data_IF_584705540766
#
_entry.id   IF_584705540766
#
_cell.length_a   1.000
_cell.length_b   1.000
_cell.length_c   1.000
_cell.angle_alpha   90.00
_cell.angle_beta   90.00
_cell.angle_gamma   90.00
#
_symmetry.space_group_name_H-M   'P 1'
#
loop_
_entity.id
_entity.type
_entity.pdbx_description
1 polymer ?
#
# COMPACT_ATOMS: atom_id res chain seq x y z
N UNK A 1 -13.22 40.90 5.80
CA UNK A 1 -11.95 39.59 5.42
C UNK A 1 -12.31 37.99 5.67
N UNK A 2 -12.06 37.43 4.86
CA UNK A 2 -12.43 35.92 4.91
C UNK A 2 -11.85 35.89 6.31
N UNK A 3 -11.74 35.25 7.25
CA UNK A 3 -10.96 34.89 8.41
C UNK A 3 -11.27 33.49 8.42
N UNK A 4 -9.99 32.39 8.31
CA UNK A 4 -10.38 30.94 8.24
C UNK A 4 -9.29 30.49 9.59
N UNK A 5 -10.35 30.20 10.51
CA UNK A 5 -10.14 29.57 11.65
C UNK A 5 -9.25 28.08 11.80
N UNK A 6 -7.76 28.08 12.34
CA UNK A 6 -7.21 26.60 12.32
C UNK A 6 -7.91 25.31 12.40
N UNK A 7 -8.78 25.56 13.11
CA UNK A 7 -10.33 24.39 13.33
C UNK A 7 -11.07 24.10 11.88
N UNK A 8 -11.21 24.92 11.38
CA UNK A 8 -11.85 24.95 10.14
C UNK A 8 -10.83 24.15 8.92
N UNK A 9 -9.93 24.38 8.79
CA UNK A 9 -8.84 23.84 7.93
C UNK A 9 -8.65 22.59 7.92
N UNK A 10 -8.76 22.08 9.44
CA UNK A 10 -8.42 21.00 10.18
C UNK A 10 -9.73 20.02 9.44
N UNK A 11 -11.16 20.36 10.10
CA UNK A 11 -11.82 19.82 9.72
C UNK A 11 -11.94 19.28 8.07
N UNK A 12 -11.53 20.26 6.92
CA UNK A 12 -11.26 19.91 5.58
C UNK A 12 -10.22 19.07 5.23
N UNK A 13 -9.58 19.25 6.10
CA UNK A 13 -7.72 18.35 5.96
C UNK A 13 -7.94 16.90 6.57
N UNK A 14 -8.43 16.73 7.40
CA UNK A 14 -8.47 15.52 8.26
C UNK A 14 -8.89 14.12 7.68
N UNK A 15 -10.33 14.39 7.20
CA UNK A 15 -10.85 13.73 6.30
C UNK A 15 -10.00 12.63 4.91
N UNK A 16 -8.76 13.57 4.52
CA UNK A 16 -8.46 13.33 3.55
C UNK A 16 -6.70 12.52 4.09
N UNK A 17 -6.51 13.24 4.51
CA UNK A 17 -5.37 13.60 5.24
C UNK A 17 -4.60 11.73 5.75
N UNK A 18 -5.49 11.15 6.75
CA UNK A 18 -5.25 9.94 7.49
C UNK A 18 -5.91 8.81 6.77
N UNK A 19 -6.32 8.70 4.99
CA UNK A 19 -6.68 7.73 4.76
C UNK A 19 -5.28 7.70 3.15
N UNK A 20 -5.24 8.76 3.44
CA UNK A 20 -4.22 9.47 1.98
C UNK A 20 -2.37 8.81 2.82
N UNK A 21 -2.37 9.14 3.97
CA UNK A 21 -1.08 8.20 4.97
C UNK A 21 -1.27 6.95 4.64
N UNK A 22 -2.36 5.93 4.86
CA UNK A 22 -2.32 4.67 5.10
C UNK A 22 -2.40 4.27 3.37
N UNK A 23 -3.27 4.37 2.10
CA UNK A 23 -3.23 4.45 1.15
C UNK A 23 -1.42 4.39 0.65
N UNK A 24 -1.28 5.50 0.90
CA UNK A 24 0.40 5.80 0.30
C UNK A 24 1.52 4.71 0.86
N UNK A 25 1.10 3.85 2.21
CA UNK A 25 2.15 3.34 3.30
C UNK A 25 1.71 1.51 2.01
N UNK A 26 0.25 1.53 1.96
CA UNK A 26 0.08 0.19 1.20
C UNK A 26 0.70 0.47 -0.31
N UNK A 27 0.49 1.63 -0.87
CA UNK A 27 1.45 1.36 -2.24
C UNK A 27 2.99 1.54 -2.47
N UNK A 28 3.39 1.84 -1.58
CA UNK A 28 5.08 1.76 -1.20
C UNK A 28 5.14 0.04 -1.20
N UNK A 29 4.41 -0.33 -0.07
CA UNK A 29 4.53 -1.95 -0.04
C UNK A 29 4.53 -2.73 -1.59
N UNK A 30 2.75 -2.28 -1.34
CA UNK A 30 2.36 -3.83 -2.03
C UNK A 30 3.19 -3.76 -3.82
N UNK A 31 4.03 -4.89 -3.89
CA UNK A 31 4.42 -5.18 -5.62
C UNK A 31 4.48 -4.34 -6.69
N UNK A 32 2.66 -4.58 -7.02
CA UNK A 32 1.95 -4.34 -8.14
C UNK A 32 2.02 -2.78 -8.45
N UNK A 33 1.73 -1.70 -6.89
CA UNK A 33 1.74 -0.56 -7.68
C UNK A 33 3.43 0.15 -6.86
N UNK A 34 4.26 -0.79 -6.54
CA UNK A 34 5.27 -0.11 -6.02
C UNK A 34 6.26 -0.52 -7.40
N UNK A 35 5.76 -0.81 -8.61
CA UNK A 35 6.73 -0.84 -9.66
C UNK A 35 7.71 0.32 -10.65
N UNK A 36 8.92 0.00 -10.51
CA UNK A 36 9.82 1.06 -11.65
C UNK A 36 9.30 1.57 -12.47
N UNK A 37 8.12 1.01 -13.39
CA UNK A 37 7.62 1.55 -14.34
C UNK A 37 6.95 2.32 -13.81
N UNK A 38 5.95 2.87 -12.86
CA UNK A 38 5.25 3.86 -12.39
C UNK A 38 6.23 5.00 -11.70
N UNK A 39 6.26 6.55 -12.15
CA UNK A 39 6.97 7.40 -11.77
C UNK A 39 6.24 7.56 -10.48
N UNK A 40 7.02 7.80 -8.97
CA UNK A 40 6.95 8.05 -7.87
C UNK A 40 5.48 9.13 -7.76
N UNK A 41 5.32 10.66 -8.45
CA UNK A 41 4.56 11.37 -8.61
C UNK A 41 3.46 11.21 -8.89
N UNK A 42 2.99 9.43 -10.12
CA UNK A 42 2.00 9.60 -10.32
C UNK A 42 1.53 8.48 -9.17
N UNK A 43 2.13 7.92 -8.36
CA UNK A 43 1.69 7.23 -7.17
C UNK A 43 1.39 7.57 -6.08
N UNK A 44 1.78 9.17 -5.85
CA UNK A 44 1.41 9.66 -4.65
C UNK A 44 0.15 10.19 -5.61
N UNK A 45 -0.12 10.81 -6.32
CA UNK A 45 -1.35 11.61 -6.95
C UNK A 45 -2.23 10.62 -7.03
N UNK A 46 -2.11 9.47 -7.21
CA UNK A 46 -3.43 8.07 -7.35
C UNK A 46 -3.64 7.69 -5.99
N UNK A 47 -2.36 7.71 -4.87
CA UNK A 47 -2.82 7.31 -3.44
C UNK A 47 -3.71 8.45 -2.87
N UNK A 48 -3.59 9.91 -3.12
CA UNK A 48 -4.20 10.94 -2.83
C UNK A 48 -5.66 10.92 -3.58
N UNK A 49 -5.51 10.60 -5.18
CA UNK A 49 -7.50 10.55 -5.88
C UNK A 49 -8.34 9.40 -4.99
N UNK A 50 -6.96 8.04 -4.84
CA UNK A 50 -8.43 7.03 -3.41
C UNK A 50 -8.55 7.59 -2.11
N UNK A 51 -7.43 8.38 -1.67
CA UNK A 51 -8.15 9.21 -0.40
C UNK A 51 -9.11 9.91 -0.41
N UNK A 52 -8.91 10.44 -1.67
CA UNK A 52 -10.31 11.60 -1.91
C UNK A 52 -11.85 10.70 -1.96
N UNK A 53 -11.43 9.49 -2.92
CA UNK A 53 -12.54 9.06 -2.93
C UNK A 53 -13.17 8.25 -1.38
N UNK A 54 -12.06 7.59 -0.96
CA UNK A 54 -12.37 6.94 0.22
C UNK A 54 -13.07 7.91 1.21
N UNK A 55 -12.49 9.34 1.26
CA UNK A 55 -13.18 9.93 2.57
C UNK A 55 -14.83 10.02 2.72
N UNK A 56 -15.48 9.52 1.64
CA UNK A 56 -16.91 9.83 1.42
C UNK A 56 -17.68 8.38 2.26
N UNK A 57 -17.04 7.68 2.43
CA UNK A 57 -17.32 5.88 2.40
C UNK A 57 -17.18 6.08 4.30
N UNK A 58 -15.74 6.73 4.66
CA UNK A 58 -15.30 6.83 6.36
C UNK A 58 -16.13 7.84 6.91
N UNK A 59 -16.73 6.89 8.22
CA UNK A 59 -16.76 7.71 9.58
C UNK A 59 -15.99 8.96 9.90
N UNK A 60 -16.76 9.78 10.08
CA UNK A 60 -16.40 10.89 10.17
C UNK A 60 -15.06 11.41 11.27
N UNK A 61 -13.56 11.45 10.82
CA UNK A 61 -12.61 11.20 11.87
C UNK A 61 -12.64 12.29 12.80
N UNK A 62 -12.31 11.89 14.34
CA UNK A 62 -12.07 12.88 15.08
C UNK A 62 -11.16 14.10 14.89
N UNK A 63 -11.39 15.18 14.60
CA UNK A 63 -10.41 16.19 14.45
C UNK A 63 -9.15 16.11 15.64
N UNK A 64 -8.32 15.89 15.24
CA UNK A 64 -6.81 15.54 16.24
C UNK A 64 -6.18 16.42 15.67
N UNK A 65 -5.71 17.38 16.58
CA UNK A 65 -4.73 18.87 16.43
C UNK A 65 -3.39 17.81 16.02
N UNK A 66 -3.33 18.37 15.10
CA UNK A 66 -1.70 17.98 14.44
C UNK A 66 -0.42 17.86 14.95
N UNK A 67 -0.55 19.00 16.18
CA UNK A 67 0.54 19.54 17.12
C UNK A 67 0.29 18.78 18.57
N UNK A 68 -0.36 17.55 18.68
CA UNK A 68 -0.84 17.20 19.73
C UNK A 68 -0.09 15.68 19.16
N UNK A 69 0.37 15.05 20.81
CA UNK A 69 1.04 14.01 20.75
C UNK A 69 0.30 13.14 20.44
N UNK A 70 -1.06 12.97 20.08
CA UNK A 70 -1.62 11.88 19.62
C UNK A 70 -1.62 11.94 18.36
N UNK A 71 -1.38 13.17 17.45
CA UNK A 71 -1.18 12.71 16.00
C UNK A 71 0.34 12.00 15.50
N UNK A 72 0.85 12.36 16.39
CA UNK A 72 2.19 10.89 16.05
C UNK A 72 1.58 9.33 16.09
N UNK A 73 1.02 9.18 17.31
CA UNK A 73 0.65 7.74 17.41
C UNK A 73 -0.38 7.64 16.34
N UNK A 74 -1.36 8.54 15.95
CA UNK A 74 -2.20 8.57 14.44
C UNK A 74 -1.45 8.16 13.84
N UNK A 75 -0.70 8.81 13.03
CA UNK A 75 0.61 8.56 11.84
C UNK A 75 1.03 7.43 11.83
N UNK A 76 2.18 6.91 13.02
CA UNK A 76 2.04 4.94 13.11
C UNK A 76 1.78 4.35 12.76
N UNK A 77 0.03 4.47 12.87
CA UNK A 77 -0.62 3.52 13.60
C UNK A 77 -1.33 3.55 11.92
N UNK A 78 -1.60 4.38 11.15
CA UNK A 78 -1.92 4.87 9.33
C UNK A 78 -1.17 4.24 8.67
N UNK A 79 0.21 4.59 8.75
CA UNK A 79 1.48 3.63 8.29
C UNK A 79 1.79 2.45 8.29
N UNK A 80 1.59 2.09 9.65
CA UNK A 80 2.23 0.71 10.26
C UNK A 80 0.64 -0.21 9.28
N UNK A 81 -0.53 0.23 10.04
CA UNK A 81 -1.66 -0.50 9.01
C UNK A 81 -1.31 -0.84 7.71
N UNK A 82 -1.20 0.25 6.62
CA UNK A 82 -0.90 0.55 5.01
C UNK A 82 0.30 -0.39 4.86
N UNK A 83 1.33 -0.25 5.77
CA UNK A 83 2.47 -1.46 5.29
C UNK A 83 2.20 -3.01 5.93
N UNK A 84 1.54 -3.10 6.52
CA UNK A 84 1.09 -4.29 7.23
C UNK A 84 0.29 -5.10 5.83
N UNK A 85 -0.50 -4.49 5.61
CA UNK A 85 -1.24 -4.81 4.56
C UNK A 85 -0.68 -5.29 3.08
N UNK A 86 0.07 -4.21 2.82
CA UNK A 86 0.95 -4.39 1.86
C UNK A 86 2.02 -5.18 1.68
N UNK A 87 2.88 -5.32 2.56
CA UNK A 87 3.58 -6.36 3.12
C UNK A 87 2.84 -7.94 3.14
N UNK A 88 1.94 -7.54 3.56
CA UNK A 88 1.08 -9.69 3.07
C UNK A 88 0.60 -9.54 1.81
N UNK A 89 0.63 -8.61 1.03
CA UNK A 89 0.51 -8.70 -0.36
C UNK A 89 1.68 -9.19 -1.23
N UNK A 90 2.50 -8.67 -0.74
CA UNK A 90 4.35 -8.29 -1.12
C UNK A 90 4.45 -10.24 -0.71
N UNK A 91 4.16 -10.70 0.52
CA UNK A 91 4.42 -11.88 0.82
C UNK A 91 4.30 -13.10 -0.28
N UNK A 92 2.78 -12.98 -0.89
CA UNK A 92 2.23 -13.82 -1.69
C UNK A 92 3.00 -13.92 -3.22
N UNK A 93 3.09 -12.43 -3.40
CA UNK A 93 4.21 -12.15 -4.85
C UNK A 93 6.12 -12.93 -4.68
N UNK A 94 6.18 -12.84 -3.24
CA UNK A 94 7.74 -13.45 -2.79
C UNK A 94 7.97 -14.72 -3.31
N UNK A 95 6.69 -15.13 -2.57
CA UNK A 95 6.11 -17.02 -2.59
C UNK A 95 6.25 -17.30 -3.70
N UNK A 96 5.37 -17.27 -4.16
CA UNK A 96 5.86 -17.80 -5.84
C UNK A 96 6.80 -16.92 -7.07
N UNK A 97 7.57 -16.26 -6.56
CA UNK A 97 8.75 -16.03 -7.38
C UNK A 97 10.16 -17.08 -6.71
N UNK A 98 10.00 -17.23 -5.54
CA UNK A 98 10.97 -17.99 -4.98
C UNK A 98 10.65 -19.49 -5.26
N UNK A 99 9.05 -20.09 -5.50
CA UNK A 99 8.82 -20.84 -5.96
C UNK A 99 9.30 -21.62 -7.29
N UNK A 100 9.40 -20.47 -8.36
CA UNK A 100 9.86 -20.29 -9.86
C UNK A 100 11.26 -20.45 -9.60
N UNK A 101 11.96 -19.50 -8.94
CA UNK A 101 13.42 -19.87 -8.90
C UNK A 101 14.17 -21.12 -7.93
N UNK A 102 13.79 -21.67 -7.42
CA UNK A 102 13.72 -23.34 -7.01
C UNK A 102 13.45 -24.51 -8.14
N UNK A 103 12.29 -24.25 -8.71
CA UNK A 103 12.04 -25.33 -9.58
C UNK A 103 12.95 -24.81 -10.76
N UNK A 104 13.73 -23.32 -11.42
CA UNK A 104 14.70 -23.21 -11.82
C UNK A 104 16.13 -23.60 -11.75
N UNK A 105 16.34 -23.88 -10.44
CA UNK A 105 17.96 -24.17 -9.86
C UNK A 105 17.44 -25.58 -9.85
N UNK A 106 16.05 -26.36 -10.11
CA UNK A 106 16.53 -27.71 -10.03
C UNK A 106 16.50 -28.56 -11.51
N UNK A 107 16.09 -27.24 -12.64
CA UNK A 107 16.19 -27.49 -14.06
C UNK A 107 17.77 -27.38 -14.35
N UNK A 108 18.24 -26.71 -13.18
CA UNK A 108 19.84 -26.47 -13.59
C UNK A 108 19.72 -25.07 -14.92
N UNK A 109 18.90 -24.57 -14.68
CA UNK A 109 18.93 -23.38 -15.49
C UNK A 109 19.17 -21.97 -14.86
N UNK A 110 20.27 -21.96 -13.20
CA UNK A 110 20.43 -20.99 -12.71
C UNK A 110 21.91 -20.48 -13.33
N UNK A 111 22.18 -21.30 -14.08
CA UNK A 111 24.07 -20.79 -14.67
C UNK A 111 23.56 -20.11 -15.69
N UNK A 112 22.68 -19.74 -15.99
CA UNK A 112 21.99 -18.96 -17.11
C UNK A 112 20.55 -17.82 -16.44
N UNK A 113 21.16 -17.49 -15.30
CA UNK A 113 20.17 -16.49 -14.46
C UNK A 113 20.95 -15.12 -15.50
N UNK A 114 19.81 -14.92 -16.12
CA UNK A 114 19.63 -13.25 -16.49
C UNK A 114 19.84 -12.33 -15.98
N UNK A 115 20.43 -10.68 -16.01
CA UNK A 115 20.10 -9.77 -14.86
C UNK A 115 18.76 -9.26 -15.57
N UNK A 116 17.93 -9.24 -15.19
CA UNK A 116 16.88 -8.24 -14.81
C UNK A 116 16.65 -6.52 -14.50
N UNK A 117 16.81 -6.26 -15.48
CA UNK A 117 16.85 -4.91 -14.86
C UNK A 117 15.76 -3.87 -14.01
N UNK A 118 14.58 -4.62 -14.03
CA UNK A 118 13.68 -4.40 -13.39
C UNK A 118 13.36 -4.55 -12.26
N UNK A 119 14.21 -5.80 -11.36
CA UNK A 119 14.55 -6.20 -10.27
C UNK A 119 15.58 -6.03 -9.81
N UNK A 120 16.83 -5.44 -10.15
CA UNK A 120 18.09 -5.35 -10.17
C UNK A 120 19.03 -6.46 -9.49
N UNK A 121 18.31 -7.74 -9.94
CA UNK A 121 18.86 -8.79 -9.54
C UNK A 121 18.62 -9.79 -10.66
N UNK A 122 19.84 -10.58 -10.61
CA UNK A 122 19.93 -11.94 -11.01
C UNK A 122 18.73 -13.40 -11.23
N UNK A 123 17.70 -12.73 -11.98
CA UNK A 123 16.46 -13.79 -11.73
C UNK A 123 16.22 -15.02 -12.61
N UNK A 124 15.74 -16.27 -11.68
CA UNK A 124 16.10 -17.11 -13.07
C UNK A 124 14.69 -16.85 -14.04
N UNK A 125 14.79 -17.55 -15.63
CA UNK A 125 14.04 -17.22 -16.43
C UNK A 125 12.53 -17.91 -16.00
N UNK A 126 12.66 -18.82 -15.33
CA UNK A 126 11.66 -19.22 -14.53
C UNK A 126 10.89 -18.58 -13.76
N UNK A 127 11.75 -18.13 -12.88
CA UNK A 127 11.01 -17.24 -11.46
C UNK A 127 10.64 -15.64 -12.39
N UNK A 128 10.95 -15.41 -13.02
CA UNK A 128 10.52 -14.48 -14.17
C UNK A 128 9.08 -14.97 -14.60
N UNK A 129 8.84 -15.82 -15.37
CA UNK A 129 7.74 -16.05 -15.93
C UNK A 129 6.46 -16.81 -15.04
N UNK A 130 7.10 -16.94 -13.68
CA UNK A 130 6.00 -17.50 -12.75
C UNK A 130 5.46 -16.22 -12.04
N UNK A 131 6.53 -15.16 -11.62
CA UNK A 131 5.72 -13.80 -11.56
C UNK A 131 5.34 -13.06 -12.63
N UNK A 132 5.57 -12.89 -13.58
CA UNK A 132 4.41 -12.57 -14.78
C UNK A 132 3.00 -13.06 -14.98
N UNK A 133 3.21 -14.33 -14.26
CA UNK A 133 1.59 -15.39 -14.59
C UNK A 133 1.08 -14.92 -13.14
N UNK A 134 1.74 -14.88 -11.71
CA UNK A 134 1.11 -14.66 -10.61
C UNK A 134 0.52 -13.13 -10.93
N UNK A 135 1.31 -11.79 -11.48
CA UNK A 135 0.92 -10.66 -11.71
C UNK A 135 -0.44 -10.47 -12.42
N UNK A 136 -0.40 -11.14 -13.37
CA UNK A 136 -1.21 -11.65 -14.66
C UNK A 136 -2.72 -12.15 -14.13
N UNK A 137 -2.76 -13.19 -13.00
CA UNK A 137 -3.77 -13.65 -12.26
C UNK A 137 -4.43 -12.30 -11.02
N UNK A 138 -3.53 -11.51 -10.56
CA UNK A 138 -3.56 -10.60 -9.71
C UNK A 138 -4.82 -9.52 -10.42
N UNK A 139 -4.16 -9.77 -11.93
CA UNK A 139 -5.55 -8.18 -12.38
C UNK A 139 -6.57 -9.15 -12.85
N UNK A 140 -6.88 -10.59 -13.71
CA UNK A 140 -7.64 -10.64 -13.92
C UNK A 140 -8.49 -11.22 -12.68
N UNK A 141 -8.36 -10.97 -11.50
CA UNK A 141 -9.40 -11.30 -10.40
C UNK A 141 -9.43 -10.58 -9.31
N UNK A 142 -9.42 -9.39 -10.03
CA UNK A 142 -9.61 -7.50 -9.40
C UNK A 142 -8.98 -7.84 -8.35
N UNK A 143 -7.61 -8.44 -8.05
CA UNK A 143 -6.68 -8.64 -6.42
C UNK A 143 -6.16 -7.08 -6.25
N UNK A 144 -6.41 -6.03 -7.43
CA UNK A 144 -5.79 -4.59 -7.10
C UNK A 144 -7.02 -4.38 -6.45
N UNK A 145 -8.65 -4.07 -6.36
CA UNK A 145 -9.63 -4.21 -5.73
C UNK A 145 -10.10 -4.60 -4.62
N UNK A 146 -9.30 -5.77 -4.49
CA UNK A 146 -9.78 -6.58 -3.43
C UNK A 146 -8.54 -6.03 -2.15
N UNK A 147 -7.50 -5.33 -2.52
CA UNK A 147 -6.58 -5.02 -1.66
C UNK A 147 -7.17 -3.63 -1.38
N UNK A 148 -7.70 -2.48 -1.86
CA UNK A 148 -8.32 -1.66 -1.39
C UNK A 148 -9.24 -2.00 -0.71
N UNK A 149 -10.28 -2.73 -0.76
CA UNK A 149 -11.65 -3.45 -0.24
C UNK A 149 -11.18 -3.41 1.05
N UNK A 150 -10.09 -4.16 1.27
CA UNK A 150 -9.48 -4.57 2.57
C UNK A 150 -8.96 -3.76 3.56
N UNK A 151 -8.07 -2.50 2.64
CA UNK A 151 -7.78 -1.46 2.92
C UNK A 151 -9.11 -0.88 3.60
N UNK A 152 -10.03 -0.40 2.90
CA UNK A 152 -11.25 0.44 3.36
C UNK A 152 -11.85 -0.14 4.62
N UNK A 153 -12.27 -1.38 4.80
CA UNK A 153 -12.37 -2.26 5.76
C UNK A 153 -11.52 -1.91 6.99
N UNK A 154 -10.28 -1.49 7.09
CA UNK A 154 -9.25 -1.80 7.90
C UNK A 154 -9.72 -0.50 8.79
N UNK A 155 -10.52 0.57 8.22
CA UNK A 155 -10.84 1.72 8.77
C UNK A 155 -11.97 1.23 9.96
N UNK A 156 -12.20 0.57 9.76
CA UNK A 156 -13.74 -0.25 10.92
C UNK A 156 -13.49 -0.71 11.99
N UNK A 157 -12.12 -1.85 11.52
CA UNK A 157 -11.26 -2.49 12.89
C UNK A 157 -9.83 -1.80 13.30
N UNK A 158 -9.73 -0.96 12.30
CA UNK A 158 -8.20 0.15 13.22
C UNK A 158 -8.67 1.43 12.77
N UNK A 159 -9.88 2.12 13.42
CA UNK A 159 -10.13 3.23 13.59
C UNK A 159 -9.34 4.29 14.05
N UNK A 160 -9.16 5.38 13.47
CA UNK A 160 -7.96 7.00 13.55
C UNK A 160 -8.07 7.74 14.71
N UNK A 161 -7.97 6.38 16.28
CA UNK A 161 -8.55 7.49 17.43
C UNK A 161 -7.25 7.47 18.16
N UNK A 162 -5.62 7.44 17.79
CA UNK A 162 -4.73 7.49 18.28
C UNK A 162 -3.90 6.58 19.42
N UNK A 163 -4.87 5.57 19.50
CA UNK A 163 -4.78 4.78 20.71
C UNK A 163 -4.66 3.80 20.16
N UNK A 164 -3.40 3.14 19.75
CA UNK A 164 -3.07 1.68 19.41
C UNK A 164 -3.48 0.44 20.25
N UNK A 165 -3.68 0.50 21.34
CA UNK A 165 -4.08 -0.22 22.58
C UNK A 165 -5.27 -0.55 22.75
N UNK A 166 -6.38 0.20 22.18
CA UNK A 166 -8.06 0.06 22.73
C UNK A 166 -8.75 -0.03 21.36
N UNK A 167 -7.80 -1.37 20.43
CA UNK A 167 -8.58 -1.83 19.57
C UNK A 167 -9.40 -3.13 20.29
#
# INVERSE_FOLDING_TARGET
MITFTEAQIMAWLSPVLWPFLRVLALFTAAPVFSMRAIPVRVRIGLAFFVALCAQAVLPAPPVIDLNGREALGAVLQQVGVGLAVGFAVRLVFAAVELAGELIGLQMGLNFASFFDPLANAQVSAVARFFGNIAMLLFVVVNGHLMVLMALVKSFDSFPVNGNLLQA
#
